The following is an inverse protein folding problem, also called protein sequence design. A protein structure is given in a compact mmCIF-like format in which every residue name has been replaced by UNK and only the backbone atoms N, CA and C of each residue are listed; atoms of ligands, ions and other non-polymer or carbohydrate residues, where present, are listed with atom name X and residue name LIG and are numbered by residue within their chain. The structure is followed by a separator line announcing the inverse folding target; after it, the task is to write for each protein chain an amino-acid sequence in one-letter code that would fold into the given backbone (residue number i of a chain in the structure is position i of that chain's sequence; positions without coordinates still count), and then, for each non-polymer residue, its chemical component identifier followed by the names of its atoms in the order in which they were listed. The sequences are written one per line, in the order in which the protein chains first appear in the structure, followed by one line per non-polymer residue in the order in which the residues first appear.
data_IF_778152775185
#
_entry.id   IF_778152775185
#
_cell.length_a   1.000
_cell.length_b   1.000
_cell.length_c   1.000
_cell.angle_alpha   90.00
_cell.angle_beta   90.00
_cell.angle_gamma   90.00
#
_symmetry.space_group_name_H-M   'P 1'
#
loop_
_entity.id
_entity.type
_entity.pdbx_description
1 polymer ?
#
# COMPACT_ATOMS: atom_id res chain seq x y z
N UNK A 1 83.84 37.67 27.63
CA UNK A 1 83.78 36.79 26.40
C UNK A 1 82.37 35.79 26.65
N UNK A 2 81.22 36.05 26.03
CA UNK A 2 80.91 36.05 24.89
C UNK A 2 79.84 34.57 24.39
N UNK A 3 78.78 34.91 24.33
CA UNK A 3 78.01 33.51 23.57
C UNK A 3 77.33 32.65 24.24
N UNK A 4 76.10 31.84 24.21
CA UNK A 4 75.24 32.49 23.11
C UNK A 4 73.65 31.99 23.81
N UNK A 5 72.87 32.92 23.64
CA UNK A 5 71.02 32.45 23.58
C UNK A 5 71.17 32.12 22.31
N UNK A 6 70.77 30.38 22.36
CA UNK A 6 70.31 29.54 21.31
C UNK A 6 68.38 30.33 21.23
N UNK A 7 67.87 31.60 20.57
CA UNK A 7 66.75 31.82 20.49
C UNK A 7 65.53 30.26 19.86
N UNK A 8 65.14 29.85 20.74
CA UNK A 8 63.87 28.64 20.03
C UNK A 8 62.55 29.34 19.88
N UNK A 9 62.14 29.95 18.90
CA UNK A 9 61.11 30.86 18.72
C UNK A 9 59.79 29.48 18.39
N UNK A 10 59.35 29.25 19.34
CA UNK A 10 57.77 28.28 19.64
C UNK A 10 56.68 29.29 19.32
N UNK A 11 56.27 29.66 18.14
CA UNK A 11 55.14 30.29 18.00
C UNK A 11 53.83 29.75 19.02
N UNK A 12 53.32 31.01 19.73
CA UNK A 12 52.47 30.77 20.91
C UNK A 12 50.96 29.75 19.55
N UNK A 13 50.46 28.84 20.20
CA UNK A 13 49.39 28.11 19.63
C UNK A 13 48.22 28.80 19.84
N UNK A 14 47.96 29.81 19.11
CA UNK A 14 46.32 30.67 18.80
C UNK A 14 45.09 29.49 19.70
N UNK A 15 45.25 30.32 20.99
CA UNK A 15 44.16 29.75 21.82
C UNK A 15 43.01 29.83 21.61
N UNK A 16 41.84 29.24 20.94
CA UNK A 16 40.46 30.16 20.39
C UNK A 16 40.22 30.57 21.56
N UNK A 17 39.30 31.17 21.78
CA UNK A 17 38.66 31.54 23.25
C UNK A 17 37.62 31.07 23.80
N UNK A 18 37.41 30.47 24.67
CA UNK A 18 37.07 30.03 25.70
C UNK A 18 35.36 30.18 24.97
N UNK A 19 34.83 31.65 24.74
CA UNK A 19 33.35 32.30 24.50
C UNK A 19 33.12 31.45 23.37
N UNK A 20 34.20 31.71 22.42
CA UNK A 20 33.97 30.99 21.10
C UNK A 20 33.91 29.89 20.53
N UNK A 21 34.11 28.89 21.56
CA UNK A 21 34.10 27.93 21.98
C UNK A 21 32.49 27.11 22.93
N UNK A 22 32.53 28.26 23.39
CA UNK A 22 30.67 28.05 24.08
C UNK A 22 29.85 28.13 22.69
N UNK A 23 29.84 29.49 22.17
CA UNK A 23 29.02 29.91 21.14
C UNK A 23 28.76 28.90 19.84
N UNK A 24 30.05 28.06 19.76
CA UNK A 24 30.12 26.59 18.37
C UNK A 24 29.16 26.09 18.92
N UNK A 25 29.51 25.33 20.27
CA UNK A 25 28.61 23.92 20.84
C UNK A 25 27.42 24.85 21.00
N UNK A 26 26.67 26.07 21.74
CA UNK A 26 25.27 25.86 21.37
C UNK A 26 24.70 26.33 20.20
N UNK A 27 25.31 27.03 19.42
CA UNK A 27 24.46 27.30 17.96
C UNK A 27 24.62 25.63 17.14
N UNK A 28 25.39 24.93 17.39
CA UNK A 28 24.93 23.17 17.08
C UNK A 28 24.20 22.84 17.91
N UNK A 29 24.06 22.59 18.92
CA UNK A 29 23.09 22.11 19.76
C UNK A 29 21.58 22.57 19.44
N UNK A 30 21.73 24.14 18.80
CA UNK A 30 20.51 24.69 18.66
C UNK A 30 19.60 24.18 17.49
N UNK A 31 21.17 24.15 16.19
CA UNK A 31 20.57 23.20 14.87
C UNK A 31 20.22 22.11 15.34
N UNK A 32 20.78 21.10 15.50
CA UNK A 32 20.62 19.84 16.26
C UNK A 32 18.88 19.21 16.50
N UNK A 33 19.00 20.23 17.78
CA UNK A 33 17.29 19.72 18.28
C UNK A 33 16.53 20.28 16.90
N UNK A 34 16.49 21.59 16.41
CA UNK A 34 15.30 21.99 15.97
C UNK A 34 15.26 21.14 14.00
N UNK A 35 16.71 20.67 13.65
CA UNK A 35 16.22 19.77 12.94
C UNK A 35 15.57 18.40 12.94
N UNK A 36 15.73 17.73 14.56
CA UNK A 36 15.01 16.43 15.08
C UNK A 36 13.53 17.02 15.19
N UNK A 37 13.37 18.14 15.29
CA UNK A 37 12.06 18.48 15.70
C UNK A 37 11.18 18.79 14.57
N UNK A 38 11.71 19.31 13.26
CA UNK A 38 11.56 19.53 11.81
C UNK A 38 11.12 17.96 10.92
N UNK A 39 12.17 17.04 12.01
CA UNK A 39 12.04 15.74 11.10
C UNK A 39 10.99 15.06 11.82
N UNK A 40 10.92 15.06 13.06
CA UNK A 40 9.40 14.50 13.49
C UNK A 40 8.27 15.00 13.56
N UNK A 41 7.93 16.36 13.12
CA UNK A 41 6.46 16.75 12.90
C UNK A 41 6.35 16.41 11.43
N UNK A 42 7.49 16.81 10.62
CA UNK A 42 7.42 16.00 8.91
C UNK A 42 7.31 14.70 8.78
N UNK A 43 8.13 13.51 9.56
CA UNK A 43 7.69 11.92 9.10
C UNK A 43 6.18 11.74 10.31
N UNK A 44 5.92 12.24 11.22
CA UNK A 44 5.43 11.92 12.15
C UNK A 44 3.94 12.41 11.90
N UNK A 45 3.66 13.57 11.82
CA UNK A 45 2.37 14.28 11.13
C UNK A 45 1.61 13.62 9.92
N UNK A 46 2.48 13.24 8.84
CA UNK A 46 2.49 12.56 7.55
C UNK A 46 2.04 11.26 8.01
N UNK A 47 2.45 10.55 8.56
CA UNK A 47 2.34 9.83 8.82
C UNK A 47 1.16 9.10 9.90
N UNK A 48 0.64 9.72 10.83
CA UNK A 48 -0.80 10.59 11.52
C UNK A 48 -2.09 10.94 10.66
N UNK A 49 -1.60 12.08 9.65
CA UNK A 49 -2.35 12.43 8.59
C UNK A 49 -3.02 11.30 7.77
N UNK A 50 -1.76 10.09 6.91
CA UNK A 50 -2.56 9.41 6.43
C UNK A 50 -2.94 7.84 7.04
N UNK A 51 -3.03 7.91 8.59
CA UNK A 51 -3.77 7.24 9.47
C UNK A 51 -5.05 7.88 9.52
N UNK A 52 -5.27 9.51 9.31
CA UNK A 52 -6.52 9.84 10.09
C UNK A 52 -7.45 10.44 8.49
N UNK A 53 -6.80 10.09 7.40
CA UNK A 53 -7.55 10.21 6.37
C UNK A 53 -7.69 9.12 5.01
N UNK A 54 -7.50 8.03 5.99
CA UNK A 54 -8.08 6.54 5.16
C UNK A 54 -9.20 6.84 5.50
N UNK A 55 -9.80 6.84 3.83
CA UNK A 55 -10.91 6.80 3.77
C UNK A 55 -11.61 5.27 3.59
N UNK A 56 -12.60 5.11 3.98
CA UNK A 56 -13.75 3.76 4.76
C UNK A 56 -15.28 4.90 4.34
N UNK A 57 -15.91 3.20 3.94
CA UNK A 57 -17.29 3.80 3.13
C UNK A 57 -17.84 2.21 2.72
N UNK A 58 -19.01 2.96 2.03
CA UNK A 58 -19.58 1.49 1.38
C UNK A 58 -19.44 1.29 0.06
N UNK A 59 -18.91 0.28 -0.38
CA UNK A 59 -18.87 -0.32 -2.19
C UNK A 59 -19.89 -1.03 -2.38
N UNK A 60 -20.36 -0.82 -3.72
CA UNK A 60 -21.40 -1.99 -4.39
C UNK A 60 -20.63 -2.30 -5.42
N UNK A 61 -20.89 -3.28 -5.11
CA UNK A 61 -19.92 -4.38 -6.78
C UNK A 61 -20.92 -5.08 -7.31
N UNK A 62 -20.94 -5.13 -8.32
CA UNK A 62 -22.56 -5.67 -9.16
C UNK A 62 -20.99 -6.44 -10.46
N UNK A 63 -21.61 -7.51 -10.71
CA UNK A 63 -20.89 -8.95 -11.75
C UNK A 63 -22.97 -9.35 -12.00
N UNK A 64 -22.49 -9.10 -13.14
CA UNK A 64 -24.08 -9.45 -14.07
C UNK A 64 -24.88 -8.44 -14.15
N UNK A 65 -26.11 -9.39 -12.75
CA UNK A 65 -27.50 -8.95 -12.90
C UNK A 65 -27.25 -9.02 -11.25
N UNK A 66 -25.85 -9.52 -10.52
CA UNK A 66 -26.52 -9.36 -8.83
C UNK A 66 -25.22 -8.49 -8.25
N UNK A 67 -25.56 -7.85 -7.33
CA UNK A 67 -24.94 -6.70 -6.86
C UNK A 67 -24.80 -7.31 -4.91
N UNK A 68 -23.60 -6.84 -4.76
CA UNK A 68 -23.40 -7.05 -3.45
C UNK A 68 -22.99 -5.34 -2.70
N UNK A 69 -23.09 -5.39 -1.66
CA UNK A 69 -23.08 -4.44 -0.66
C UNK A 69 -21.79 -4.54 0.48
N UNK A 70 -20.98 -3.81 0.47
CA UNK A 70 -19.71 -4.12 1.90
C UNK A 70 -19.12 -2.99 2.74
N UNK A 71 -18.29 -3.11 3.65
CA UNK A 71 -17.41 -2.25 4.27
C UNK A 71 -16.17 -2.12 3.36
N UNK A 72 -16.04 -1.03 2.81
CA UNK A 72 -14.83 -1.02 1.98
C UNK A 72 -13.77 0.25 2.89
N UNK A 73 -12.42 0.11 2.23
CA UNK A 73 -11.19 0.65 2.96
C UNK A 73 -10.21 1.04 1.50
N UNK A 74 -10.54 1.93 2.04
CA UNK A 74 -9.01 2.74 0.57
C UNK A 74 -7.47 2.44 1.06
N UNK A 75 -7.05 1.53 0.34
CA UNK A 75 -5.62 1.25 0.91
C UNK A 75 -4.72 1.81 0.23
N UNK A 76 -4.30 3.26 0.06
CA UNK A 76 -2.92 3.81 0.09
C UNK A 76 -1.87 3.18 -0.20
N UNK A 77 -1.76 1.67 -0.02
CA UNK A 77 -0.45 1.25 -0.08
C UNK A 77 -0.77 0.15 -1.12
N UNK A 78 -2.18 -0.46 -1.71
CA UNK A 78 -2.47 -1.03 -2.73
C UNK A 78 -2.06 -0.85 -3.36
N UNK A 79 -0.93 -1.47 -4.38
CA UNK A 79 -0.61 -1.53 -6.01
C UNK A 79 -0.66 -1.80 -6.43
N UNK A 80 -2.10 -3.02 -6.62
CA UNK A 80 -2.19 -4.23 -7.68
C UNK A 80 -2.83 -3.54 -8.91
N UNK A 81 -2.10 -3.91 -9.78
CA UNK A 81 -2.21 -3.89 -11.13
C UNK A 81 -2.58 -5.20 -12.25
N UNK A 82 -3.59 -4.87 -12.79
CA UNK A 82 -3.69 -5.73 -14.24
C UNK A 82 -2.17 -5.56 -14.96
N UNK A 83 -1.74 -6.97 -15.41
CA UNK A 83 -0.22 -6.78 -15.97
C UNK A 83 -0.69 -6.64 -17.45
N UNK A 84 -1.99 -6.83 -18.28
CA UNK A 84 -2.25 -7.10 -19.40
C UNK A 84 -2.86 -5.25 -19.34
N UNK A 85 -3.59 -4.77 -18.50
CA UNK A 85 -4.43 -3.55 -18.46
C UNK A 85 -4.29 -2.44 -18.27
N UNK A 86 -3.18 -2.68 -17.18
CA UNK A 86 -2.65 -1.28 -16.51
C UNK A 86 -4.04 -0.85 -15.08
N UNK A 87 -4.86 -1.90 -15.13
CA UNK A 87 -5.81 -1.43 -14.36
C UNK A 87 -5.72 -1.66 -12.85
N UNK A 88 -6.29 -0.93 -11.75
CA UNK A 88 -6.00 -0.59 -11.04
C UNK A 88 -6.72 -2.04 -10.49
N UNK A 89 -6.41 -3.02 -9.07
CA UNK A 89 -6.76 -3.91 -8.88
C UNK A 89 -7.56 -3.90 -7.31
N UNK A 90 -8.77 -4.02 -6.99
CA UNK A 90 -9.69 -4.14 -6.06
C UNK A 90 -9.56 -5.81 -5.14
N UNK A 91 -9.32 -5.64 -3.93
CA UNK A 91 -9.44 -6.84 -3.21
C UNK A 91 -10.86 -6.96 -2.48
N UNK A 92 -11.24 -8.06 -2.55
CA UNK A 92 -12.70 -8.49 -2.15
C UNK A 92 -12.82 -9.56 -1.49
N UNK A 93 -13.66 -9.38 -0.38
CA UNK A 93 -13.84 -11.11 0.57
C UNK A 93 -14.62 -11.67 -0.94
N UNK A 94 -13.35 -13.21 -0.59
CA UNK A 94 -14.62 -14.18 -1.72
C UNK A 94 -16.35 -14.42 -1.26
N UNK A 95 -16.18 -14.81 0.16
CA UNK A 95 -17.58 -15.20 0.93
C UNK A 95 -18.59 -14.44 0.16
N UNK A 96 -18.27 -12.91 -0.03
CA UNK A 96 -19.62 -11.74 -0.46
C UNK A 96 -19.73 -12.49 -2.00
N UNK A 97 -18.97 -12.36 -2.65
CA UNK A 97 -18.66 -12.94 -4.15
C UNK A 97 -19.56 -14.42 -4.45
N UNK A 98 -19.37 -15.40 -3.51
CA UNK A 98 -20.03 -16.24 -3.90
C UNK A 98 -21.31 -16.54 -4.27
N UNK A 99 -22.33 -15.83 -3.54
CA UNK A 99 -23.66 -15.63 -4.19
C UNK A 99 -23.74 -15.06 -5.77
N UNK A 100 -22.67 -14.30 -6.15
CA UNK A 100 -22.44 -13.70 -7.55
C UNK A 100 -22.18 -14.85 -8.82
N UNK A 101 -21.12 -15.64 -8.17
CA UNK A 101 -20.25 -16.16 -8.96
C UNK A 101 -20.92 -17.83 -9.43
N UNK A 102 -21.13 -18.03 -10.45
CA UNK A 102 -21.92 -19.12 -11.12
C UNK A 102 -20.46 -20.37 -10.26
N UNK A 103 -21.08 -21.40 -9.86
CA UNK A 103 -20.70 -22.24 -9.22
C UNK A 103 -19.33 -23.18 -9.63
N UNK A 104 -18.65 -22.91 -11.25
CA UNK A 104 -17.81 -23.51 -11.43
C UNK A 104 -17.12 -21.90 -11.34
N UNK A 105 -16.74 -20.72 -11.38
CA UNK A 105 -16.38 -20.10 -11.32
C UNK A 105 -15.41 -20.39 -9.38
N UNK A 106 -16.72 -20.23 -8.94
CA UNK A 106 -16.43 -20.48 -7.34
C UNK A 106 -15.45 -21.77 -6.90
N UNK A 107 -15.41 -22.83 -8.03
CA UNK A 107 -14.76 -24.36 -7.98
C UNK A 107 -13.08 -23.64 -8.21
N UNK A 108 -13.67 -22.94 -9.27
CA UNK A 108 -12.12 -22.39 -9.98
C UNK A 108 -11.19 -21.37 -8.87
N UNK A 109 -11.86 -20.79 -8.60
CA UNK A 109 -11.38 -19.69 -7.12
C UNK A 109 -11.13 -20.71 -6.12
N UNK A 110 -11.62 -21.42 -5.44
CA UNK A 110 -11.67 -22.24 -4.40
C UNK A 110 -9.99 -23.44 -4.71
N UNK A 111 -10.21 -23.85 -6.13
CA UNK A 111 -9.33 -24.59 -6.62
C UNK A 111 -7.91 -24.19 -6.28
N UNK A 112 -7.77 -22.37 -6.93
CA UNK A 112 -6.65 -21.74 -6.92
C UNK A 112 -6.16 -21.39 -5.61
N UNK A 113 -7.08 -21.12 -4.61
CA UNK A 113 -6.08 -20.71 -3.57
C UNK A 113 -5.92 -21.65 -2.46
N UNK A 114 -7.06 -23.04 -2.53
CA UNK A 114 -6.71 -24.50 -2.08
C UNK A 114 -5.30 -25.07 -2.50
N UNK A 115 -4.51 -25.17 -3.71
CA UNK A 115 -3.70 -25.94 -3.94
C UNK A 115 -2.62 -24.83 -3.62
N UNK A 116 -2.05 -24.73 -2.76
CA UNK A 116 -0.63 -23.97 -2.36
C UNK A 116 0.49 -24.34 -3.97
N UNK A 117 -0.04 -25.05 -5.02
CA UNK A 117 0.93 -24.81 -5.99
C UNK A 117 -0.22 -24.68 -6.99
N UNK A 118 -0.66 -23.95 -7.44
CA UNK A 118 -1.87 -23.61 -7.75
C UNK A 118 -1.42 -22.67 -9.13
N UNK A 119 -0.04 -22.86 -10.24
CA UNK A 119 0.00 -22.58 -10.75
C UNK A 119 0.19 -24.05 -12.20
N UNK A 120 -0.09 -24.90 -11.84
CA UNK A 120 -0.17 -26.02 -12.39
C UNK A 120 -1.17 -26.93 -13.52
N UNK A 121 -2.44 -26.18 -12.63
CA UNK A 121 -3.15 -27.04 -13.10
C UNK A 121 -5.14 -26.42 -13.60
N UNK A 122 -4.68 -24.93 -13.37
CA UNK A 122 -5.93 -23.90 -14.41
C UNK A 122 -5.44 -24.17 -16.06
N UNK A 123 -5.68 -24.82 -16.43
CA UNK A 123 -5.66 -25.37 -17.78
C UNK A 123 -6.49 -23.97 -18.76
N UNK A 124 -5.90 -23.04 -19.79
CA UNK A 124 -6.51 -22.30 -19.94
C UNK A 124 -7.89 -22.22 -20.77
N UNK A 125 -8.44 -23.37 -20.95
CA UNK A 125 -9.25 -24.27 -21.72
C UNK A 125 -10.99 -24.10 -20.45
N UNK A 126 -10.37 -23.73 -19.18
CA UNK A 126 -11.14 -23.90 -18.24
C UNK A 126 -11.77 -22.13 -17.92
N UNK A 127 -10.77 -21.00 -17.99
CA UNK A 127 -11.00 -19.82 -18.04
C UNK A 127 -12.10 -19.38 -18.60
N UNK A 128 -12.21 -19.70 -19.79
CA UNK A 128 -13.20 -19.34 -21.14
C UNK A 128 -14.54 -19.69 -20.59
N UNK A 129 -14.22 -20.96 -20.17
CA UNK A 129 -16.13 -21.99 -19.72
C UNK A 129 -16.79 -21.17 -18.93
N UNK A 130 -16.17 -20.26 -17.46
CA UNK A 130 -17.28 -19.93 -16.89
C UNK A 130 -18.31 -18.32 -17.63
N UNK A 131 -17.42 -17.72 -18.46
CA UNK A 131 -18.09 -16.29 -19.41
C UNK A 131 -17.18 -15.38 -18.08
N UNK A 132 -16.57 -15.61 -16.94
CA UNK A 132 -15.83 -14.43 -16.24
C UNK A 132 -14.64 -14.73 -16.97
N UNK A 133 -14.03 -13.71 -17.11
CA UNK A 133 -12.33 -13.44 -17.62
C UNK A 133 -11.81 -13.51 -16.39
N UNK A 134 -10.97 -14.42 -16.35
CA UNK A 134 -10.13 -14.83 -14.85
C UNK A 134 -8.41 -14.25 -15.33
N UNK A 135 -8.22 -13.55 -14.83
CA UNK A 135 -7.07 -12.80 -15.08
C UNK A 135 -6.35 -13.32 -14.03
N UNK A 136 -4.48 -13.19 -14.35
CA UNK A 136 -3.25 -13.45 -13.28
C UNK A 136 -3.07 -12.32 -12.78
N UNK A 137 -2.86 -11.81 -11.41
CA UNK A 137 -2.09 -10.59 -11.35
C UNK A 137 -1.49 -11.27 -10.13
N UNK A 138 0.15 -10.83 -10.59
CA UNK A 138 1.21 -10.62 -9.82
C UNK A 138 1.32 -9.94 -8.27
N UNK A 139 1.43 -9.89 -6.93
CA UNK A 139 1.73 -9.74 -6.28
C UNK A 139 2.89 -10.03 -5.70
N UNK A 140 4.03 -8.80 -5.02
CA UNK A 140 4.83 -8.93 -3.90
C UNK A 140 4.51 -7.98 -2.97
N UNK A 141 3.78 -9.52 -1.68
CA UNK A 141 4.64 -9.06 -0.42
C UNK A 141 6.07 -8.93 0.43
N UNK A 142 6.23 -8.18 0.96
CA UNK A 142 7.53 -8.17 1.81
C UNK A 142 7.81 -9.67 2.55
N UNK A 143 8.39 -10.55 2.30
CA UNK A 143 9.23 -11.51 3.00
C UNK A 143 8.16 -12.86 2.04
N UNK A 144 7.80 -12.61 1.56
CA UNK A 144 6.81 -13.56 0.57
C UNK A 144 7.58 -14.38 -0.99
N UNK A 145 7.76 -15.39 -1.20
CA UNK A 145 8.25 -15.57 -2.36
C UNK A 145 7.11 -14.75 -3.81
N UNK A 146 7.38 -14.66 -5.03
CA UNK A 146 6.38 -13.85 -5.72
C UNK A 146 4.98 -14.81 -6.02
N UNK A 147 4.51 -14.13 -5.38
CA UNK A 147 2.87 -14.89 -5.24
C UNK A 147 2.22 -14.01 -6.54
N UNK A 148 0.88 -15.04 -6.85
CA UNK A 148 -0.08 -14.74 -7.89
C UNK A 148 -1.18 -14.67 -7.29
N UNK A 149 -2.38 -13.53 -7.69
CA UNK A 149 -3.86 -13.96 -7.47
C UNK A 149 -4.51 -14.10 -8.44
N UNK A 150 -5.83 -14.40 -8.22
CA UNK A 150 -6.75 -14.44 -9.59
C UNK A 150 -7.63 -13.68 -9.41
N UNK A 151 -7.91 -12.69 -9.95
CA UNK A 151 -8.93 -11.61 -10.39
C UNK A 151 -9.63 -11.96 -11.82
N UNK A 152 -11.11 -11.48 -11.09
CA UNK A 152 -12.23 -11.21 -12.18
C UNK A 152 -12.41 -9.59 -12.91
N UNK A 153 -13.21 -9.49 -13.89
CA UNK A 153 -13.78 -8.26 -14.17
C UNK A 153 -15.15 -8.58 -13.62
N UNK A 154 -15.30 -7.37 -12.97
CA UNK A 154 -16.75 -6.70 -12.35
C UNK A 154 -17.18 -5.70 -13.18
N UNK A 155 -18.63 -5.63 -13.42
CA UNK A 155 -19.15 -4.81 -14.48
C UNK A 155 -19.19 -3.22 -13.81
N UNK A 156 -19.22 -3.37 -12.69
CA UNK A 156 -19.70 -1.67 -11.83
C UNK A 156 -18.95 -2.27 -10.37
N UNK A 157 -17.82 -1.10 -9.77
CA UNK A 157 -17.73 -0.86 -8.57
C UNK A 157 -18.32 0.70 -8.22
N UNK A 158 -19.07 0.72 -7.36
CA UNK A 158 -19.15 2.14 -6.51
C UNK A 158 -18.59 2.26 -5.61
N UNK A 159 -17.98 3.13 -5.28
CA UNK A 159 -17.44 3.38 -3.59
C UNK A 159 -18.30 4.55 -3.05
N UNK A 160 -18.94 4.44 -1.98
CA UNK A 160 -19.24 6.11 -1.16
C UNK A 160 -19.01 6.38 -0.31
N UNK A 161 -18.23 7.65 -0.19
CA UNK A 161 -17.44 7.85 1.01
C UNK A 161 -18.62 9.30 1.88
N UNK A 162 -18.68 9.62 3.21
CA UNK A 162 -19.01 10.93 3.48
C UNK A 162 -19.45 11.83 2.14
N UNK A 163 -20.61 11.18 2.10
CA UNK A 163 -22.28 11.96 0.27
C UNK A 163 -21.10 11.77 -0.68
N UNK A 164 -19.77 11.45 -1.13
CA UNK A 164 -19.18 11.69 -2.06
C UNK A 164 -19.47 10.21 -2.85
N UNK A 165 -19.41 10.05 -4.12
CA UNK A 165 -19.53 8.91 -5.06
C UNK A 165 -18.61 8.53 -6.45
N UNK A 166 -17.86 7.62 -5.67
CA UNK A 166 -16.74 7.27 -7.17
C UNK A 166 -17.11 5.88 -7.88
N UNK A 167 -17.04 5.97 -9.28
CA UNK A 167 -17.96 4.80 -10.11
C UNK A 167 -16.53 4.45 -10.83
N UNK A 168 -16.65 3.33 -10.88
CA UNK A 168 -15.56 2.80 -11.96
C UNK A 168 -16.55 1.24 -12.66
N UNK A 169 -16.47 1.56 -14.41
CA UNK A 169 -17.33 0.21 -14.82
C UNK A 169 -15.93 -0.50 -15.59
N UNK A 170 -16.30 -2.06 -15.52
CA UNK A 170 -15.55 -3.08 -16.07
C UNK A 170 -13.99 -3.03 -15.16
N UNK A 171 -14.23 -2.78 -13.73
CA UNK A 171 -13.25 -3.39 -12.67
C UNK A 171 -12.48 -4.03 -12.93
N UNK A 172 -11.41 -4.15 -12.68
CA UNK A 172 -10.51 -5.71 -11.60
C UNK A 172 -10.72 -5.59 -10.27
N UNK A 173 -11.35 -7.05 -9.73
CA UNK A 173 -11.61 -7.19 -8.79
C UNK A 173 -11.02 -8.48 -8.55
N UNK A 174 -10.34 -9.07 -7.00
CA UNK A 174 -9.87 -10.54 -6.37
C UNK A 174 -10.72 -11.01 -5.50
N UNK A 175 -11.56 -11.98 -5.45
CA UNK A 175 -12.22 -13.01 -4.85
C UNK A 175 -10.76 -13.65 -3.79
N UNK A 176 -10.62 -12.75 -2.91
CA UNK A 176 -9.32 -13.25 -2.16
C UNK A 176 -9.99 -14.10 -0.85
N UNK A 177 -10.11 -15.28 -0.51
CA UNK A 177 -10.62 -16.00 0.73
C UNK A 177 -9.94 -15.99 1.81
N UNK A 178 -8.94 -15.45 1.88
CA UNK A 178 -7.98 -15.13 2.92
C UNK A 178 -8.60 -14.21 3.93
N UNK A 179 -7.79 -13.36 5.05
CA UNK A 179 -7.70 -12.17 5.92
C UNK A 179 -7.19 -11.10 5.62
N UNK A 180 -7.28 -9.91 4.70
CA UNK A 180 -5.99 -9.08 4.72
C UNK A 180 -7.07 -7.89 5.36
N UNK A 181 -8.27 -7.82 5.80
CA UNK A 181 -9.07 -7.19 5.61
C UNK A 181 -9.03 -6.11 6.96
N UNK A 182 -8.14 -6.59 7.62
CA UNK A 182 -8.32 -6.53 9.15
C UNK A 182 -8.83 -6.50 10.00
N UNK A 183 -9.02 -6.28 11.28
CA UNK A 183 -10.00 -6.59 12.23
C UNK A 183 -11.07 -5.38 12.81
N UNK A 184 -10.90 -4.25 11.45
CA UNK A 184 -11.83 -3.45 11.42
C UNK A 184 -13.22 -3.99 10.68
N UNK A 185 -13.24 -4.61 10.39
CA UNK A 185 -14.66 -5.81 9.53
C UNK A 185 -14.58 -4.83 8.28
N UNK A 186 -13.38 -4.79 7.44
CA UNK A 186 -13.61 -4.93 6.04
C UNK A 186 -13.79 -6.07 5.13
N UNK A 187 -14.13 -5.41 4.23
CA UNK A 187 -14.31 -6.85 3.48
C UNK A 187 -14.40 -6.36 2.14
N UNK A 188 -13.99 -4.89 1.78
CA UNK A 188 -13.16 -4.72 0.21
C UNK A 188 -11.99 -3.64 0.48
N UNK A 189 -10.71 -4.13 0.04
CA UNK A 189 -10.09 -2.97 0.45
C UNK A 189 -9.55 -2.68 -1.44
N UNK A 190 -9.90 -1.45 -1.48
CA UNK A 190 -9.80 -0.15 -2.74
C UNK A 190 -8.42 -0.23 -3.40
N UNK A 191 -8.16 -0.19 -4.38
CA UNK A 191 -6.93 0.42 -5.03
C UNK A 191 -7.16 1.56 -4.90
N UNK A 192 -6.11 2.99 -4.68
CA UNK A 192 -6.06 4.59 -4.39
C UNK A 192 -6.95 5.27 -5.66
N UNK A 193 -6.55 4.51 -6.56
CA UNK A 193 -7.50 5.34 -8.18
C UNK A 193 -8.51 5.51 -7.71
N UNK A 194 -9.59 4.61 -7.41
CA UNK A 194 -10.77 4.56 -7.31
C UNK A 194 -11.69 6.19 -7.26
N UNK A 195 -10.65 6.87 -6.21
CA UNK A 195 -11.15 8.01 -5.37
C UNK A 195 -10.53 9.46 -7.19
N UNK A 196 -9.67 8.75 -7.87
CA UNK A 196 -9.74 9.75 -9.07
C UNK A 196 -11.07 9.26 -10.33
N UNK A 197 -11.98 8.66 -10.22
CA UNK A 197 -13.08 8.41 -11.10
C UNK A 197 -13.94 8.97 -11.14
#
# INVERSE_FOLDING_TARGET
MSNKTIHSSARPKRRKSIHYQILLYTLSFLFGSLGSIIFYHTHVTKEIIRRIHQKSGRARIRIRDRTVCAKAFVDTGNSLCDPVTGRAVHLVRYQLLKPCLDPEAGRIIEQFYGNISGMKKIRREQADISGIGFRIIPYHAIGTEKGVLLGITADKLVFSDQGRKYIEEGCVIVPYPGDPFGEQGYEVILHPDILRK
#
